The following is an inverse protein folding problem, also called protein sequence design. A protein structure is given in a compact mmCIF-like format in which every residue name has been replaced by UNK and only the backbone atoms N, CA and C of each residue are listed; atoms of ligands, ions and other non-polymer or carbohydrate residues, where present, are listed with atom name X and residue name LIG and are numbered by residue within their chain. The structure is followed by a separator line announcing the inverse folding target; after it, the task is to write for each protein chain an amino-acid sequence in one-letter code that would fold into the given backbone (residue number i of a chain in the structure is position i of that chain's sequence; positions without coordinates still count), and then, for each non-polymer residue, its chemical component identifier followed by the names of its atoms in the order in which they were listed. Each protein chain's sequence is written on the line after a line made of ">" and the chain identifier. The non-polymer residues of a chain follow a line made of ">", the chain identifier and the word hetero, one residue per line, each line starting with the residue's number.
data_IF_542856356705
#
_entry.id   IF_542856356705
#
_cell.length_a   1.000
_cell.length_b   1.000
_cell.length_c   1.000
_cell.angle_alpha   90.00
_cell.angle_beta   90.00
_cell.angle_gamma   90.00
#
_symmetry.space_group_name_H-M   'P 1'
#
loop_
_entity.id
_entity.type
_entity.pdbx_description
1 polymer ?
#
# COMPACT_ATOMS: atom_id res chain seq x y z
N UNK A 1 -50.41 20.08 44.50
CA UNK A 1 -49.15 19.35 44.24
C UNK A 1 -48.11 19.65 43.09
N UNK A 2 -46.95 20.27 43.28
CA UNK A 2 -45.86 21.23 42.73
C UNK A 2 -45.02 19.91 42.92
N UNK A 3 -44.88 19.12 41.66
CA UNK A 3 -44.01 18.32 40.96
C UNK A 3 -42.68 19.07 40.55
N UNK A 4 -42.11 18.48 41.40
CA UNK A 4 -40.55 19.10 40.89
C UNK A 4 -39.70 17.99 39.94
N UNK A 5 -39.49 18.30 38.91
CA UNK A 5 -38.65 17.92 37.66
C UNK A 5 -37.13 17.76 37.97
N UNK A 6 -36.54 16.77 38.47
CA UNK A 6 -35.20 16.64 38.57
C UNK A 6 -34.49 16.26 36.91
N UNK A 7 -33.85 17.41 36.51
CA UNK A 7 -33.13 16.66 35.81
C UNK A 7 -31.46 16.08 35.61
N UNK A 8 -31.72 15.32 35.82
CA UNK A 8 -30.60 14.06 35.68
C UNK A 8 -29.69 14.02 34.72
N UNK A 9 -28.72 15.15 34.60
CA UNK A 9 -27.50 15.70 34.29
C UNK A 9 -26.56 14.36 33.88
N UNK A 10 -27.01 13.48 33.03
CA UNK A 10 -25.70 12.61 32.50
C UNK A 10 -24.62 13.23 32.35
N UNK A 11 -23.48 13.35 32.89
CA UNK A 11 -22.18 13.12 32.31
C UNK A 11 -21.97 12.45 31.92
N UNK A 12 -21.47 11.72 30.56
CA UNK A 12 -20.55 10.69 29.64
C UNK A 12 -19.60 11.34 29.97
N UNK A 13 -18.96 10.31 31.13
CA UNK A 13 -17.00 10.55 30.89
C UNK A 13 -16.72 9.60 29.88
N UNK A 14 -16.28 10.59 28.82
CA UNK A 14 -15.40 10.33 27.61
C UNK A 14 -14.22 10.20 28.70
N UNK A 15 -13.45 8.66 28.14
CA UNK A 15 -12.16 8.63 28.43
C UNK A 15 -11.45 10.12 27.60
N UNK A 16 -10.71 10.23 28.73
CA UNK A 16 -9.55 11.29 28.14
C UNK A 16 -8.65 10.78 27.46
N UNK A 17 -8.70 9.87 26.34
CA UNK A 17 -7.10 9.59 25.59
C UNK A 17 -7.09 10.86 24.38
N UNK A 18 -6.38 11.85 24.80
CA UNK A 18 -6.43 12.86 23.53
C UNK A 18 -5.13 12.19 22.58
N UNK A 19 -5.63 11.36 21.64
CA UNK A 19 -4.50 11.03 20.56
C UNK A 19 -4.69 11.80 19.41
N UNK A 20 -3.26 12.31 19.28
CA UNK A 20 -3.55 13.64 17.50
C UNK A 20 -2.77 12.54 16.83
N UNK A 21 -3.63 11.95 15.31
CA UNK A 21 -3.18 11.23 14.67
C UNK A 21 -2.66 12.24 13.51
N UNK A 22 -1.73 11.42 12.59
CA UNK A 22 -1.22 12.33 10.74
C UNK A 22 -0.57 11.07 10.53
N UNK A 23 -0.13 11.33 9.34
CA UNK A 23 0.70 10.37 8.69
C UNK A 23 2.11 11.13 8.19
N UNK A 24 3.03 9.89 7.74
CA UNK A 24 4.27 10.33 7.61
C UNK A 24 4.28 9.44 6.37
N UNK A 25 5.61 9.76 5.07
CA UNK A 25 5.57 9.11 4.04
C UNK A 25 7.11 8.69 4.34
N UNK A 26 7.53 7.32 3.86
CA UNK A 26 8.78 6.96 3.93
C UNK A 26 9.01 5.70 2.93
N UNK A 27 10.36 5.67 2.11
CA UNK A 27 10.68 4.71 1.12
C UNK A 27 10.77 3.61 1.93
N UNK A 28 10.22 2.57 0.96
CA UNK A 28 10.10 1.13 0.91
C UNK A 28 11.33 0.26 -0.56
N UNK A 29 12.05 -0.55 -0.04
CA UNK A 29 12.76 -1.04 -1.03
C UNK A 29 11.55 -1.91 -1.92
N UNK A 30 12.24 -2.17 -3.26
CA UNK A 30 11.65 -2.97 -4.14
C UNK A 30 11.84 -4.50 -3.94
N UNK A 31 11.24 -5.30 -4.83
CA UNK A 31 11.46 -6.56 -4.55
C UNK A 31 12.47 -6.90 -5.69
N UNK A 32 12.65 -6.28 -6.64
CA UNK A 32 13.47 -6.94 -7.15
C UNK A 32 14.88 -5.91 -6.96
N UNK A 33 16.29 -6.65 -7.25
CA UNK A 33 17.02 -5.42 -7.24
C UNK A 33 18.22 -5.33 -8.67
N UNK A 34 18.21 -4.08 -9.27
CA UNK A 34 19.07 -3.68 -10.10
C UNK A 34 20.53 -3.20 -9.81
N UNK A 35 21.47 -3.90 -10.12
CA UNK A 35 22.90 -3.46 -10.31
C UNK A 35 23.05 -2.50 -11.17
N UNK A 36 23.96 -1.30 -9.81
CA UNK A 36 23.71 0.18 -10.53
C UNK A 36 24.56 0.53 -11.56
N UNK A 37 24.71 -0.26 -12.63
CA UNK A 37 25.12 -0.19 -14.29
C UNK A 37 24.39 -0.25 -15.04
N UNK A 38 23.24 -1.27 -14.76
CA UNK A 38 22.15 -1.27 -15.41
C UNK A 38 21.08 -0.34 -15.53
N UNK A 39 21.27 0.66 -17.07
CA UNK A 39 20.53 2.00 -16.38
C UNK A 39 19.51 2.25 -18.08
N UNK A 40 19.75 1.96 -18.73
CA UNK A 40 18.82 2.03 -20.00
C UNK A 40 17.78 0.28 -20.26
N UNK A 41 16.41 0.86 -19.83
CA UNK A 41 15.43 -0.20 -19.59
C UNK A 41 14.57 0.06 -21.11
N UNK A 42 13.90 -1.54 -21.60
CA UNK A 42 13.08 -1.67 -22.59
C UNK A 42 11.44 -2.00 -22.20
N UNK A 43 10.65 -1.54 -22.07
CA UNK A 43 9.25 -2.10 -21.68
C UNK A 43 8.77 -2.89 -22.79
N UNK A 44 8.44 -4.39 -22.95
CA UNK A 44 7.96 -4.91 -24.25
C UNK A 44 6.57 -5.51 -23.77
N UNK A 45 5.60 -5.45 -24.84
CA UNK A 45 4.40 -6.26 -24.64
C UNK A 45 4.26 -7.75 -25.16
N UNK A 46 4.41 -8.65 -24.48
CA UNK A 46 4.95 -9.99 -24.66
C UNK A 46 3.79 -11.26 -24.68
N UNK A 47 2.14 -10.18 -24.34
CA UNK A 47 0.99 -10.22 -24.26
C UNK A 47 0.38 -11.29 -25.00
N UNK A 48 -0.27 -12.53 -25.24
CA UNK A 48 -0.40 -13.54 -26.45
C UNK A 48 -2.42 -12.58 -25.94
N UNK A 49 -2.39 -12.44 -27.50
CA UNK A 49 -4.14 -12.37 -28.06
C UNK A 49 -5.08 -13.20 -27.93
N UNK A 50 -4.34 -14.48 -27.71
CA UNK A 50 -5.70 -15.36 -27.10
C UNK A 50 -5.42 -15.81 -25.11
N UNK A 51 -6.12 -15.09 -24.40
CA UNK A 51 -6.56 -14.88 -23.17
C UNK A 51 -7.14 -16.09 -22.46
N UNK A 52 -5.98 -16.25 -21.06
CA UNK A 52 -6.33 -17.63 -20.58
C UNK A 52 -7.69 -16.84 -19.46
N UNK A 53 -8.24 -15.92 -19.64
CA UNK A 53 -9.66 -15.90 -19.45
C UNK A 53 -10.72 -16.35 -19.87
N UNK A 54 -10.62 -16.88 -20.87
CA UNK A 54 -11.23 -17.82 -21.36
C UNK A 54 -11.83 -18.76 -20.70
N UNK A 55 -11.59 -19.11 -19.92
CA UNK A 55 -11.18 -20.71 -19.25
C UNK A 55 -11.99 -20.38 -18.07
N UNK A 56 -12.47 -19.17 -17.66
CA UNK A 56 -12.06 -18.54 -16.08
C UNK A 56 -13.61 -17.75 -15.69
N UNK A 57 -14.66 -18.21 -17.06
CA UNK A 57 -15.93 -17.74 -16.98
C UNK A 57 -16.84 -18.86 -15.98
N UNK A 58 -17.13 -18.67 -14.82
CA UNK A 58 -17.31 -18.70 -13.45
C UNK A 58 -19.50 -18.39 -13.87
N UNK A 59 -20.34 -19.12 -13.41
CA UNK A 59 -21.52 -18.35 -12.99
C UNK A 59 -21.38 -17.40 -12.05
N UNK A 60 -22.05 -16.19 -11.67
CA UNK A 60 -21.87 -14.92 -11.07
C UNK A 60 -23.02 -15.71 -9.70
N UNK A 61 -22.43 -16.25 -8.70
CA UNK A 61 -23.16 -15.77 -7.15
C UNK A 61 -23.55 -14.91 -6.88
N UNK A 62 -24.85 -14.61 -6.56
CA UNK A 62 -25.37 -13.37 -5.21
C UNK A 62 -24.78 -13.85 -4.03
N UNK A 63 -24.49 -12.74 -3.57
CA UNK A 63 -24.28 -12.37 -1.77
C UNK A 63 -25.79 -12.01 -1.29
N UNK A 64 -25.62 -12.19 -0.01
CA UNK A 64 -26.48 -11.64 0.71
C UNK A 64 -26.88 -10.37 0.36
N UNK A 65 -28.11 -10.00 0.40
CA UNK A 65 -28.74 -8.45 -0.57
C UNK A 65 -28.19 -8.08 -1.46
N UNK A 66 -27.29 -8.84 -1.73
CA UNK A 66 -26.79 -8.63 -3.63
C UNK A 66 -27.81 -8.74 -4.57
N UNK A 67 -28.34 -8.01 -5.03
CA UNK A 67 -29.48 -7.86 -6.58
C UNK A 67 -28.74 -7.89 -7.54
N UNK A 68 -27.48 -7.42 -8.14
CA UNK A 68 -26.77 -7.76 -8.94
C UNK A 68 -25.18 -8.06 -8.67
N UNK A 69 -24.68 -9.11 -9.03
CA UNK A 69 -23.22 -9.38 -9.70
C UNK A 69 -22.76 -9.66 -10.93
N UNK A 70 -21.85 -9.25 -11.08
CA UNK A 70 -21.76 -9.16 -12.76
C UNK A 70 -19.99 -9.26 -12.68
N UNK A 71 -19.38 -10.30 -13.22
CA UNK A 71 -17.62 -10.45 -13.93
C UNK A 71 -17.58 -10.06 -15.29
N UNK A 72 -16.85 -9.87 -15.16
CA UNK A 72 -16.22 -8.88 -16.52
C UNK A 72 -14.61 -9.19 -16.86
N UNK A 73 -14.06 -9.65 -17.90
CA UNK A 73 -12.31 -9.22 -17.83
C UNK A 73 -12.57 -8.51 -18.95
N UNK A 74 -11.06 -7.80 -18.76
CA UNK A 74 -10.66 -7.11 -20.09
C UNK A 74 -9.56 -7.71 -20.77
N UNK A 75 -10.02 -7.86 -21.83
CA UNK A 75 -8.71 -8.49 -22.87
C UNK A 75 -8.35 -6.94 -23.67
N UNK A 76 -7.36 -7.52 -24.15
CA UNK A 76 -7.07 -6.35 -25.52
C UNK A 76 -6.16 -5.11 -25.19
N UNK A 77 -5.61 -5.09 -23.82
CA UNK A 77 -5.87 -3.92 -23.18
C UNK A 77 -4.17 -3.68 -22.85
N UNK A 78 -3.20 -5.02 -23.13
CA UNK A 78 -2.10 -5.01 -23.03
C UNK A 78 -1.20 -4.29 -23.56
N UNK A 79 -1.17 -3.56 -24.65
CA UNK A 79 -0.55 -2.11 -25.25
C UNK A 79 -0.43 -1.05 -24.11
N UNK A 80 -1.43 -0.83 -24.10
CA UNK A 80 -2.13 0.80 -23.06
C UNK A 80 -1.32 -0.02 -21.63
N UNK A 81 -1.40 -0.77 -20.93
CA UNK A 81 -0.53 -1.74 -19.97
C UNK A 81 0.96 -1.27 -19.67
N UNK A 82 1.47 -1.82 -21.08
CA UNK A 82 2.79 -1.80 -21.14
C UNK A 82 3.10 -0.15 -21.36
N UNK A 83 2.46 0.12 -21.91
CA UNK A 83 2.66 2.23 -22.17
C UNK A 83 2.82 2.71 -20.66
N UNK A 84 1.42 2.09 -19.90
CA UNK A 84 1.55 2.92 -18.67
C UNK A 84 2.95 2.74 -17.78
N UNK A 85 2.83 1.27 -18.06
CA UNK A 85 3.92 0.46 -16.86
C UNK A 85 5.31 1.50 -17.03
N UNK A 86 5.79 1.58 -18.39
CA UNK A 86 7.25 2.33 -18.98
C UNK A 86 6.91 3.94 -18.61
N UNK A 87 5.94 4.66 -18.13
CA UNK A 87 5.50 6.28 -17.77
C UNK A 87 5.85 6.09 -16.61
N UNK A 88 5.11 5.03 -15.67
CA UNK A 88 5.33 5.06 -14.07
C UNK A 88 6.58 4.64 -13.79
N UNK A 89 7.17 4.10 -14.57
CA UNK A 89 9.15 3.78 -14.53
C UNK A 89 9.86 4.72 -14.73
N UNK A 90 9.52 5.67 -16.21
CA UNK A 90 10.17 6.60 -16.19
C UNK A 90 9.31 7.85 -15.23
N UNK A 91 8.67 8.10 -14.45
CA UNK A 91 7.97 9.09 -13.65
C UNK A 91 8.94 8.77 -12.09
N UNK A 92 9.18 7.51 -12.14
CA UNK A 92 10.22 7.05 -10.63
C UNK A 92 11.42 7.78 -10.66
N UNK A 93 12.44 7.64 -12.14
CA UNK A 93 13.31 8.42 -12.23
C UNK A 93 14.68 7.75 -11.83
N UNK A 94 13.99 6.08 -11.31
CA UNK A 94 14.89 5.31 -11.05
C UNK A 94 16.03 4.63 -11.81
N UNK A 95 15.42 4.93 -13.39
CA UNK A 95 16.57 4.38 -14.52
C UNK A 95 16.59 6.21 -15.38
N UNK A 96 18.04 5.56 -15.74
CA UNK A 96 18.39 6.74 -16.92
C UNK A 96 17.54 6.89 -18.10
N UNK A 97 17.11 6.01 -18.80
CA UNK A 97 16.36 6.03 -20.30
C UNK A 97 15.64 4.23 -20.25
N UNK A 98 14.22 5.01 -20.36
CA UNK A 98 13.30 4.21 -20.56
C UNK A 98 12.37 3.95 -21.71
N UNK A 99 12.47 2.74 -22.88
CA UNK A 99 12.01 2.57 -24.33
C UNK A 99 11.07 1.60 -23.88
N UNK A 100 9.95 1.61 -24.90
CA UNK A 100 9.05 1.74 -25.27
C UNK A 100 8.92 0.95 -26.11
N UNK A 101 8.83 -0.55 -26.43
CA UNK A 101 8.69 -1.33 -27.63
C UNK A 101 6.82 -1.38 -28.19
N UNK A 102 6.16 -0.88 -28.96
CA UNK A 102 4.96 -0.92 -29.34
C UNK A 102 4.64 -2.09 -30.21
N UNK A 103 5.91 -2.89 -30.72
CA UNK A 103 5.79 -4.23 -31.18
C UNK A 103 4.92 -5.11 -30.09
N UNK A 104 3.87 -5.49 -30.74
CA UNK A 104 3.14 -6.47 -29.71
C UNK A 104 3.59 -7.89 -30.34
N UNK A 105 5.01 -8.19 -29.78
CA UNK A 105 5.84 -9.31 -30.38
C UNK A 105 4.85 -10.80 -30.72
N UNK A 106 3.71 -10.73 -29.98
CA UNK A 106 3.30 -12.35 -29.69
C UNK A 106 1.41 -12.09 -30.77
N UNK A 107 1.36 -11.06 -30.99
CA UNK A 107 0.19 -10.91 -32.31
C UNK A 107 -0.13 -11.76 -33.35
N UNK A 108 0.88 -12.27 -33.50
CA UNK A 108 1.14 -12.99 -34.88
C UNK A 108 1.06 -14.82 -34.44
N UNK A 109 1.02 -14.93 -33.22
CA UNK A 109 1.79 -16.48 -32.46
C UNK A 109 0.37 -17.30 -33.67
N UNK A 110 1.02 -18.04 -34.19
CA UNK A 110 0.16 -18.89 -34.90
C UNK A 110 -0.08 -20.42 -33.94
N UNK A 111 0.88 -20.63 -33.12
CA UNK A 111 0.97 -21.73 -32.43
C UNK A 111 1.05 -21.32 -31.09
N UNK A 112 0.16 -21.83 -29.88
CA UNK A 112 1.15 -21.85 -28.53
C UNK A 112 2.33 -22.11 -28.39
N UNK A 113 2.98 -20.93 -27.63
CA UNK A 113 4.44 -21.09 -27.34
C UNK A 113 4.42 -20.64 -25.84
N UNK A 114 5.16 -21.18 -25.16
CA UNK A 114 5.87 -20.56 -23.89
C UNK A 114 5.79 -19.45 -23.92
N UNK A 115 5.53 -18.59 -22.26
CA UNK A 115 5.24 -16.85 -22.42
C UNK A 115 6.40 -16.58 -22.25
N UNK A 116 7.46 -16.91 -22.57
CA UNK A 116 9.15 -16.25 -22.23
C UNK A 116 9.00 -15.72 -23.99
N UNK A 117 9.83 -14.72 -24.00
CA UNK A 117 10.91 -14.06 -24.98
C UNK A 117 11.83 -15.13 -25.83
N UNK A 118 11.95 -15.22 -27.19
CA UNK A 118 12.57 -16.04 -27.67
C UNK A 118 14.44 -15.52 -27.65
N UNK A 119 15.20 -16.13 -27.92
CA UNK A 119 16.68 -15.74 -27.70
C UNK A 119 17.01 -14.50 -28.94
N UNK A 120 16.69 -15.37 -29.97
CA UNK A 120 16.76 -13.84 -30.90
C UNK A 120 16.01 -12.27 -30.76
N UNK A 121 14.84 -12.85 -30.06
CA UNK A 121 14.10 -11.75 -29.69
C UNK A 121 14.65 -10.82 -28.44
N UNK A 122 15.17 -11.40 -27.57
CA UNK A 122 16.17 -10.63 -26.84
C UNK A 122 17.35 -9.79 -27.35
N UNK A 123 18.28 -10.83 -28.16
CA UNK A 123 19.18 -9.95 -28.96
C UNK A 123 19.00 -8.99 -29.51
N UNK A 124 17.56 -9.00 -30.38
CA UNK A 124 16.98 -8.25 -31.19
C UNK A 124 16.91 -6.86 -30.56
N UNK A 125 16.19 -6.91 -28.96
CA UNK A 125 15.82 -5.45 -28.83
C UNK A 125 16.88 -5.48 -27.79
N UNK A 126 18.07 -5.82 -27.42
CA UNK A 126 19.08 -5.30 -26.66
C UNK A 126 20.17 -4.60 -27.84
N UNK A 127 20.31 -5.51 -28.80
CA UNK A 127 21.03 -4.64 -29.78
C UNK A 127 20.23 -3.44 -30.70
N UNK A 128 19.27 -3.53 -30.88
CA UNK A 128 18.40 -2.58 -31.75
C UNK A 128 18.19 -0.81 -30.66
N UNK A 129 18.00 -1.23 -29.54
CA UNK A 129 17.79 -0.32 -27.93
C UNK A 129 19.07 0.42 -27.40
N UNK A 130 19.96 -0.42 -27.50
CA UNK A 130 20.80 -0.78 -26.57
C UNK A 130 20.89 -0.64 -25.35
N UNK A 131 20.13 -1.48 -24.74
CA UNK A 131 19.66 -1.93 -23.06
C UNK A 131 20.16 -2.27 -22.26
N UNK A 132 20.06 -2.35 -21.28
CA UNK A 132 20.54 -3.01 -20.03
C UNK A 132 19.90 -4.42 -19.53
N UNK A 133 18.83 -3.95 -19.73
CA UNK A 133 16.96 -4.64 -18.92
C UNK A 133 16.02 -4.97 -20.19
N UNK A 134 15.35 -5.90 -20.42
CA UNK A 134 13.97 -6.02 -20.87
C UNK A 134 13.18 -6.07 -19.56
N UNK A 135 12.01 -5.51 -19.83
CA UNK A 135 10.82 -6.09 -18.80
C UNK A 135 9.98 -5.86 -20.01
N UNK A 136 9.80 -7.50 -19.97
CA UNK A 136 8.35 -8.55 -20.55
C UNK A 136 7.42 -8.53 -19.68
N UNK A 137 5.96 -7.96 -20.28
CA UNK A 137 4.75 -7.88 -19.96
C UNK A 137 4.38 -9.25 -20.60
N UNK A 138 4.37 -10.44 -19.63
CA UNK A 138 4.12 -11.77 -20.61
C UNK A 138 2.53 -12.21 -20.44
N UNK A 139 2.07 -12.06 -19.45
CA UNK A 139 0.46 -12.56 -19.07
C UNK A 139 0.04 -11.02 -17.97
N UNK A 140 -1.29 -10.35 -18.84
CA UNK A 140 -2.25 -9.57 -17.82
C UNK A 140 -3.53 -10.04 -17.75
N UNK A 141 -3.98 -10.82 -16.73
CA UNK A 141 -5.28 -10.77 -16.30
C UNK A 141 -5.76 -9.66 -15.46
N UNK A 142 -7.36 -9.20 -16.22
CA UNK A 142 -7.84 -7.99 -15.56
C UNK A 142 -9.23 -8.48 -15.37
N UNK A 143 -9.43 -8.48 -14.06
CA UNK A 143 -10.79 -8.87 -13.24
C UNK A 143 -11.75 -8.36 -13.45
N UNK A 144 -12.74 -7.99 -13.27
CA UNK A 144 -14.17 -6.94 -12.64
C UNK A 144 -15.10 -7.79 -12.49
N UNK A 145 -15.24 -7.06 -11.13
CA UNK A 145 -16.64 -6.99 -10.51
C UNK A 145 -17.55 -5.96 -9.95
N UNK A 146 -18.86 -5.71 -10.40
CA UNK A 146 -19.49 -5.17 -10.28
C UNK A 146 -20.79 -5.63 -10.12
N UNK A 147 -21.30 -5.05 -8.42
CA UNK A 147 -22.03 -5.73 -7.39
C UNK A 147 -22.69 -4.39 -6.93
N UNK A 148 -23.95 -4.18 -6.76
CA UNK A 148 -25.05 -3.68 -6.54
C UNK A 148 -26.03 -4.41 -5.01
N UNK A 149 -25.85 -3.92 -4.13
CA UNK A 149 -26.15 -4.41 -2.85
C UNK A 149 -27.07 -3.35 -2.64
N UNK A 150 -28.14 -3.71 -1.74
CA UNK A 150 -29.32 -3.00 -0.78
C UNK A 150 -28.78 -3.21 0.56
N UNK A 151 -28.62 -2.31 1.26
CA UNK A 151 -28.30 -1.67 2.64
C UNK A 151 -29.64 -1.52 3.40
N UNK A 152 -30.63 -2.91 3.71
CA UNK A 152 -31.63 -2.61 4.35
C UNK A 152 -31.51 -1.04 5.91
N UNK A 153 -30.64 -0.91 6.68
CA UNK A 153 -30.65 -0.25 7.64
C UNK A 153 -30.83 1.31 7.64
N UNK A 154 -29.93 1.91 5.99
CA UNK A 154 -30.08 3.04 5.81
C UNK A 154 -30.48 3.47 4.56
N UNK A 155 -31.82 2.11 3.86
CA UNK A 155 -32.73 2.31 3.11
C UNK A 155 -31.65 3.09 1.31
N UNK A 156 -30.67 2.59 1.22
CA UNK A 156 -29.94 2.79 -0.32
C UNK A 156 -29.50 2.10 -0.64
N UNK A 157 -29.12 1.79 -1.71
CA UNK A 157 -28.37 1.10 -2.74
C UNK A 157 -26.74 1.42 -2.49
N UNK A 158 -25.73 0.39 -2.17
CA UNK A 158 -24.38 0.77 -3.10
C UNK A 158 -24.25 0.23 -4.13
N UNK A 159 -23.27 0.35 -5.07
CA UNK A 159 -22.80 -0.19 -6.33
C UNK A 159 -21.52 0.18 -6.21
N UNK A 160 -20.50 -1.34 -5.78
CA UNK A 160 -19.54 -1.05 -5.79
C UNK A 160 -19.10 -1.95 -7.24
N UNK A 161 -17.56 -1.74 -7.82
CA UNK A 161 -16.86 -1.90 -8.72
C UNK A 161 -15.54 -2.51 -8.90
N UNK A 162 -14.84 -3.76 -8.26
CA UNK A 162 -13.72 -4.58 -7.84
C UNK A 162 -13.63 -4.81 -9.07
N UNK A 163 -11.99 -4.30 -9.31
CA UNK A 163 -11.10 -4.51 -10.19
C UNK A 163 -9.83 -5.08 -9.38
N UNK A 164 -9.56 -5.96 -9.92
CA UNK A 164 -8.47 -7.01 -9.27
C UNK A 164 -7.23 -6.90 -10.67
N UNK A 165 -6.27 -6.66 -10.78
CA UNK A 165 -5.05 -6.87 -11.87
C UNK A 165 -4.17 -7.90 -11.64
N UNK A 166 -3.65 -8.83 -12.33
CA UNK A 166 -2.86 -10.06 -12.35
C UNK A 166 -1.60 -9.70 -13.56
N UNK A 167 -0.79 -8.79 -13.41
CA UNK A 167 0.49 -8.60 -14.40
C UNK A 167 1.51 -9.82 -13.93
N UNK A 168 2.18 -10.42 -14.90
CA UNK A 168 3.17 -11.10 -14.72
C UNK A 168 4.45 -10.47 -15.87
N UNK A 169 5.39 -9.83 -15.14
CA UNK A 169 6.71 -9.23 -15.31
C UNK A 169 8.15 -10.23 -15.88
N UNK A 170 8.24 -10.77 -16.75
CA UNK A 170 9.86 -11.38 -16.68
C UNK A 170 10.64 -9.82 -17.06
N UNK A 171 11.81 -10.49 -16.59
CA UNK A 171 12.89 -9.51 -16.62
C UNK A 171 13.92 -10.30 -17.18
N UNK A 172 14.51 -9.87 -18.05
CA UNK A 172 15.89 -10.25 -18.69
C UNK A 172 17.29 -8.85 -18.40
N UNK A 173 18.25 -9.80 -18.46
CA UNK A 173 19.27 -9.09 -19.02
C UNK A 173 19.91 -9.22 -20.20
N UNK A 174 20.60 -8.21 -20.60
CA UNK A 174 21.11 -8.02 -22.19
C UNK A 174 22.18 -9.28 -22.76
N UNK A 175 22.62 -9.82 -21.08
CA UNK A 175 23.32 -11.27 -21.68
C UNK A 175 23.08 -12.89 -21.29
N UNK A 176 21.79 -12.68 -20.97
CA UNK A 176 20.92 -14.01 -20.63
C UNK A 176 19.99 -14.03 -21.53
N UNK A 177 19.57 -15.44 -21.93
CA UNK A 177 18.93 -16.13 -22.68
C UNK A 177 17.33 -16.67 -21.88
N UNK A 178 17.74 -16.20 -20.54
CA UNK A 178 16.54 -16.54 -19.93
C UNK A 178 16.08 -15.71 -18.95
N UNK A 179 15.00 -15.53 -18.19
CA UNK A 179 14.42 -14.46 -17.34
C UNK A 179 15.25 -14.52 -16.11
N UNK A 180 15.65 -13.36 -15.46
CA UNK A 180 16.37 -13.71 -14.48
C UNK A 180 15.42 -13.82 -13.37
N UNK A 181 14.67 -12.93 -13.42
CA UNK A 181 13.17 -13.34 -12.54
C UNK A 181 11.78 -13.11 -12.81
N UNK A 182 11.25 -13.69 -12.73
CA UNK A 182 9.49 -13.41 -12.80
C UNK A 182 9.01 -12.18 -12.00
N UNK A 183 8.17 -11.26 -11.81
CA UNK A 183 7.13 -10.69 -10.99
C UNK A 183 5.72 -11.06 -11.62
N UNK A 184 5.43 -11.65 -10.33
CA UNK A 184 4.02 -12.08 -10.79
C UNK A 184 2.83 -10.81 -9.27
N UNK A 185 2.87 -9.82 -9.48
CA UNK A 185 2.37 -8.67 -9.18
C UNK A 185 0.42 -8.99 -8.80
N UNK A 186 -0.31 -8.74 -7.66
CA UNK A 186 -1.46 -8.66 -7.66
C UNK A 186 -1.87 -7.44 -6.54
N UNK A 187 -3.01 -6.49 -6.98
CA UNK A 187 -3.66 -5.64 -6.74
C UNK A 187 -4.83 -5.36 -7.35
N UNK A 188 -5.35 -4.63 -6.45
CA UNK A 188 -7.09 -4.51 -6.75
C UNK A 188 -7.53 -2.86 -6.21
N UNK A 189 -8.08 -2.46 -7.29
CA UNK A 189 -8.62 -1.13 -7.20
C UNK A 189 -10.18 -1.20 -6.81
N UNK A 190 -10.62 -0.10 -6.10
CA UNK A 190 -12.46 -0.47 -6.65
C UNK A 190 -13.18 0.99 -6.38
N UNK A 191 -14.13 1.35 -7.04
CA UNK A 191 -14.60 2.32 -6.60
C UNK A 191 -16.21 1.97 -5.75
N UNK A 192 -17.02 3.40 -5.33
CA UNK A 192 -18.11 2.95 -4.64
C UNK A 192 -18.96 4.36 -4.80
N UNK A 193 -20.44 3.99 -5.46
CA UNK A 193 -21.75 5.00 -5.40
C UNK A 193 -22.69 4.27 -4.57
N UNK A 194 -22.96 5.33 -3.32
CA UNK A 194 -24.56 5.45 -2.81
C UNK A 194 -25.54 6.51 -3.40
N UNK A 195 -26.78 5.68 -3.36
CA UNK A 195 -27.87 6.26 -4.07
C UNK A 195 -28.93 5.80 -3.40
N UNK A 196 -29.90 6.21 -3.58
CA UNK A 196 -32.04 5.92 -3.70
C UNK A 196 -32.45 4.89 -4.44
N UNK A 197 -31.93 4.56 -5.70
CA UNK A 197 -32.58 3.70 -6.71
C UNK A 197 -31.38 2.86 -6.92
N UNK A 198 -31.73 1.54 -7.68
CA UNK A 198 -30.38 0.67 -7.91
C UNK A 198 -30.06 1.12 -9.38
N UNK A 199 -31.04 2.06 -10.10
CA UNK A 199 -30.24 2.51 -11.59
C UNK A 199 -29.35 3.52 -10.83
N UNK A 200 -29.59 4.19 -10.35
CA UNK A 200 -28.23 5.32 -9.43
C UNK A 200 -27.26 5.02 -9.59
N UNK A 201 -26.97 3.81 -9.10
CA UNK A 201 -25.41 2.94 -8.78
C UNK A 201 -25.18 2.09 -9.41
N UNK A 202 -25.88 1.76 -10.67
CA UNK A 202 -25.38 0.77 -11.55
C UNK A 202 -24.29 1.31 -12.28
N UNK A 203 -24.01 2.77 -12.31
CA UNK A 203 -22.68 3.38 -13.29
C UNK A 203 -22.10 4.21 -12.05
N UNK A 204 -20.90 3.83 -11.38
CA UNK A 204 -19.72 4.50 -10.86
C UNK A 204 -18.92 5.70 -11.51
N UNK A 205 -18.78 5.69 -13.23
CA UNK A 205 -17.71 6.39 -13.84
C UNK A 205 -18.62 5.97 -15.36
N UNK A 206 -17.82 6.73 -16.35
CA UNK A 206 -18.01 6.70 -17.26
C UNK A 206 -16.96 5.20 -18.14
N UNK A 207 -17.18 4.51 -19.13
CA UNK A 207 -16.25 3.65 -19.07
C UNK A 207 -14.96 3.92 -20.06
N UNK A 208 -15.16 5.17 -20.79
CA UNK A 208 -13.94 5.30 -21.28
C UNK A 208 -13.18 6.23 -19.83
N UNK A 209 -13.53 6.78 -19.17
CA UNK A 209 -12.36 7.15 -17.91
C UNK A 209 -12.24 5.78 -16.76
N UNK A 210 -12.85 4.65 -16.68
CA UNK A 210 -12.89 3.41 -16.13
C UNK A 210 -11.81 2.76 -17.57
N UNK A 211 -11.42 2.89 -17.82
CA UNK A 211 -10.23 2.56 -18.68
C UNK A 211 -9.61 2.46 -18.93
N UNK A 212 -9.06 4.27 -18.92
CA UNK A 212 -8.25 5.10 -18.18
C UNK A 212 -7.39 4.39 -16.82
N UNK A 213 -8.05 4.27 -16.18
CA UNK A 213 -7.84 4.41 -14.88
C UNK A 213 -7.91 2.71 -14.79
N UNK A 214 -8.07 2.07 -14.56
CA UNK A 214 -7.73 0.09 -14.91
C UNK A 214 -6.41 0.41 -15.59
N UNK A 215 -6.21 0.96 -17.00
CA UNK A 215 -4.87 0.50 -17.88
C UNK A 215 -3.99 1.67 -16.65
N UNK A 216 -4.14 2.76 -16.25
CA UNK A 216 -2.94 3.42 -15.69
C UNK A 216 -2.80 2.21 -13.92
N UNK A 217 -3.86 1.94 -13.31
CA UNK A 217 -3.58 1.11 -12.16
C UNK A 217 -2.72 0.16 -12.60
N UNK A 218 -3.12 -0.57 -13.84
CA UNK A 218 -2.70 -2.20 -14.32
C UNK A 218 -1.20 -1.87 -14.40
N UNK A 219 -0.83 -0.41 -14.97
CA UNK A 219 0.56 -0.32 -15.05
C UNK A 219 1.60 -0.06 -14.18
N UNK A 220 1.00 0.52 -12.92
CA UNK A 220 1.30 0.64 -11.69
C UNK A 220 1.95 -0.09 -10.87
N UNK A 221 0.84 -1.65 -11.00
CA UNK A 221 0.72 -2.90 -10.28
C UNK A 221 2.43 -2.92 -10.12
N UNK A 222 2.95 -3.55 -11.52
CA UNK A 222 4.34 -4.23 -11.46
C UNK A 222 5.84 -3.22 -10.47
N UNK A 223 5.41 -1.69 -10.86
CA UNK A 223 6.33 -0.61 -10.33
C UNK A 223 6.74 -0.65 -8.87
N UNK A 224 5.56 -1.79 -8.04
CA UNK A 224 5.89 -1.25 -6.43
C UNK A 224 7.13 -2.61 -6.63
N UNK A 225 6.86 -3.62 -7.42
CA UNK A 225 8.26 -4.45 -7.11
C UNK A 225 9.49 -4.32 -8.24
N UNK A 226 9.59 -3.62 -8.76
CA UNK A 226 10.79 -3.08 -9.71
C UNK A 226 11.76 -2.28 -9.19
N UNK A 227 10.71 -1.09 -8.34
CA UNK A 227 11.69 0.08 -8.05
C UNK A 227 11.09 0.68 -6.30
N UNK A 228 11.83 0.91 -5.82
CA UNK A 228 11.79 1.80 -4.51
C UNK A 228 10.63 2.49 -4.59
N UNK A 229 10.01 2.43 -3.73
CA UNK A 229 8.31 3.22 -3.70
C UNK A 229 8.34 4.16 -2.09
N UNK A 230 7.77 5.15 -2.16
CA UNK A 230 6.81 5.83 -0.79
C UNK A 230 5.71 4.92 -0.85
N UNK A 231 5.79 4.90 0.96
CA UNK A 231 4.67 4.88 1.37
C UNK A 231 3.87 5.55 2.70
N UNK A 232 2.93 5.91 2.65
CA UNK A 232 1.99 6.85 3.26
C UNK A 232 1.76 5.70 4.65
N UNK A 233 2.05 6.07 5.70
CA UNK A 233 1.83 5.60 7.05
C UNK A 233 1.32 6.12 8.28
N UNK A 234 0.11 5.40 8.91
CA UNK A 234 -0.74 6.41 10.16
C UNK A 234 0.40 6.26 10.75
N UNK A 235 0.76 7.51 11.77
CA UNK A 235 1.00 7.88 12.97
C UNK A 235 -0.10 8.46 13.85
N UNK A 236 0.67 8.26 15.49
CA UNK A 236 0.29 8.64 16.44
C UNK A 236 1.04 9.80 17.75
N UNK A 237 0.40 10.71 18.07
CA UNK A 237 1.36 11.21 19.48
C UNK A 237 0.02 11.22 20.40
N UNK A 238 0.52 11.16 21.72
CA UNK A 238 -0.47 11.46 22.68
C UNK A 238 -0.29 12.86 23.02
N UNK A 239 -1.12 13.23 23.50
CA UNK A 239 -1.12 14.95 23.99
C UNK A 239 -1.35 15.32 25.22
N UNK A 240 -2.16 14.19 26.05
CA UNK A 240 -2.51 14.79 27.38
C UNK A 240 -1.78 13.92 28.24
N UNK A 241 -1.70 14.38 29.53
CA UNK A 241 -1.56 13.57 31.03
C UNK A 241 -0.25 14.51 32.02
N UNK A 242 0.34 15.57 31.06
CA UNK A 242 0.69 16.82 31.94
C UNK A 242 0.61 18.21 30.94
N UNK A 243 1.05 19.56 32.12
CA UNK A 243 1.29 20.58 30.96
C UNK A 243 2.87 20.03 29.45
N UNK A 244 3.56 20.00 30.00
CA UNK A 244 4.38 19.35 29.43
C UNK A 244 4.14 18.58 27.58
N UNK A 245 3.15 17.48 28.24
CA UNK A 245 2.78 16.70 27.29
C UNK A 245 1.91 18.00 26.15
N UNK A 246 0.59 18.31 26.77
CA UNK A 246 0.38 19.63 26.12
C UNK A 246 0.83 20.78 25.36
N UNK A 247 2.43 21.14 26.06
CA UNK A 247 3.27 22.10 25.18
C UNK A 247 3.51 21.46 24.31
N UNK A 248 4.29 20.22 24.26
CA UNK A 248 4.62 19.32 22.91
C UNK A 248 3.86 19.30 22.00
N UNK A 249 2.36 18.96 22.13
CA UNK A 249 1.42 18.73 21.24
C UNK A 249 1.26 20.21 20.18
N UNK A 250 1.46 21.62 21.09
CA UNK A 250 1.72 22.83 20.21
C UNK A 250 2.60 22.88 19.59
N UNK A 251 3.86 22.47 20.05
CA UNK A 251 5.31 22.59 19.20
C UNK A 251 5.05 21.69 18.01
N UNK A 252 4.10 20.34 18.20
CA UNK A 252 4.27 19.41 16.57
C UNK A 252 3.25 19.89 16.38
N UNK A 253 2.07 20.66 16.63
CA UNK A 253 1.01 21.75 15.36
C UNK A 253 1.78 22.92 14.82
N UNK A 254 3.17 23.28 15.38
CA UNK A 254 3.55 24.40 14.87
C UNK A 254 5.08 24.12 14.03
N UNK A 255 5.32 22.94 14.01
CA UNK A 255 5.93 21.67 13.08
C UNK A 255 7.67 21.67 13.38
N UNK A 256 7.63 22.41 14.90
CA UNK A 256 8.78 22.50 15.91
C UNK A 256 8.70 21.10 16.99
N UNK A 257 9.13 20.13 16.17
CA UNK A 257 9.37 18.54 16.63
C UNK A 257 10.63 18.38 17.55
N UNK A 258 11.85 19.59 17.81
CA UNK A 258 12.76 19.15 18.13
C UNK A 258 12.46 19.92 19.61
N UNK A 259 11.76 20.88 19.66
CA UNK A 259 11.34 21.35 21.38
C UNK A 259 10.11 20.55 21.50
N UNK A 260 9.14 20.14 20.85
CA UNK A 260 8.18 19.00 21.06
C UNK A 260 8.93 17.78 22.14
N UNK A 261 10.46 17.21 21.32
CA UNK A 261 10.75 16.25 21.97
C UNK A 261 11.62 16.44 23.55
N UNK A 262 11.98 17.63 23.51
CA UNK A 262 12.59 18.09 24.69
C UNK A 262 11.65 18.15 25.94
N UNK A 263 10.09 18.38 25.76
CA UNK A 263 9.33 18.13 26.90
C UNK A 263 8.78 16.59 26.77
N UNK A 264 8.93 16.05 25.59
CA UNK A 264 8.71 14.52 26.21
C UNK A 264 9.51 14.10 26.60
N UNK A 265 10.92 14.67 26.76
CA UNK A 265 11.88 14.02 27.27
C UNK A 265 11.86 14.28 29.02
N UNK A 266 11.21 15.58 29.60
CA UNK A 266 10.92 15.95 30.76
C UNK A 266 9.88 14.79 31.29
N UNK A 267 8.82 14.87 30.50
CA UNK A 267 7.37 14.02 30.94
C UNK A 267 8.19 12.83 30.79
N UNK A 268 8.82 12.25 30.38
CA UNK A 268 9.21 10.53 31.06
C UNK A 268 10.08 10.29 31.95
N UNK A 269 10.43 11.69 32.27
CA UNK A 269 10.92 11.55 33.73
C UNK A 269 9.95 11.38 35.24
N UNK A 270 8.65 11.65 34.68
CA UNK A 270 7.78 11.68 35.70
C UNK A 270 7.72 10.34 36.23
N UNK A 271 7.30 10.44 37.67
CA UNK A 271 6.91 9.13 38.45
C UNK A 271 5.90 7.84 38.12
N UNK A 272 5.03 9.00 37.22
CA UNK A 272 3.51 8.06 36.61
C UNK A 272 3.79 7.30 34.80
N UNK A 273 4.08 6.13 35.57
CA UNK A 273 4.45 4.87 34.44
C UNK A 273 2.89 4.96 32.78
N UNK A 274 2.40 6.03 33.23
CA UNK A 274 1.41 5.75 32.17
C UNK A 274 1.69 7.02 30.81
N UNK A 275 2.26 8.08 31.57
CA UNK A 275 3.14 9.45 31.30
C UNK A 275 4.37 9.12 30.96
N UNK A 276 5.26 7.94 31.24
CA UNK A 276 6.41 7.53 30.43
C UNK A 276 6.45 6.57 29.04
N UNK A 277 4.70 6.27 29.28
CA UNK A 277 4.50 5.18 28.73
C UNK A 277 4.35 6.26 27.39
N UNK A 278 3.36 7.32 27.62
CA UNK A 278 2.88 7.97 26.20
C UNK A 278 4.23 9.09 25.70
N UNK A 279 5.06 9.62 26.67
CA UNK A 279 6.41 10.25 26.15
C UNK A 279 7.40 9.32 25.56
N UNK A 280 7.68 7.95 25.67
CA UNK A 280 8.37 7.06 25.35
C UNK A 280 7.88 7.15 23.86
N UNK A 281 6.53 6.86 23.38
CA UNK A 281 6.04 6.42 22.04
C UNK A 281 6.64 8.10 21.36
N UNK A 282 5.77 9.02 22.17
CA UNK A 282 6.03 9.84 21.34
C UNK A 282 7.39 10.45 20.74
N UNK A 283 8.52 9.87 21.86
CA UNK A 283 9.86 10.06 21.62
C UNK A 283 10.11 9.03 20.53
N UNK A 284 9.56 7.99 20.16
CA UNK A 284 9.60 7.00 19.47
C UNK A 284 9.54 7.24 17.57
N UNK A 285 8.27 8.15 17.86
CA UNK A 285 7.55 8.43 16.29
C UNK A 285 8.73 9.70 16.02
N UNK A 286 9.30 10.86 17.19
CA UNK A 286 10.45 11.60 16.74
C UNK A 286 11.25 11.40 16.49
N UNK A 287 12.42 10.12 16.54
CA UNK A 287 13.44 9.10 16.37
C UNK A 287 13.30 8.70 14.78
N UNK A 288 12.18 7.94 14.66
CA UNK A 288 11.33 8.01 13.51
C UNK A 288 11.01 8.52 11.84
N UNK A 289 10.59 9.96 12.78
CA UNK A 289 10.76 10.86 11.11
C UNK A 289 12.20 11.49 11.37
N UNK A 290 13.12 11.56 11.78
CA UNK A 290 14.12 11.72 11.95
C UNK A 290 15.31 10.21 11.39
N UNK A 291 14.97 9.50 10.94
CA UNK A 291 15.47 8.57 10.13
C UNK A 291 16.50 7.63 11.58
N UNK A 292 16.57 7.89 12.49
CA UNK A 292 17.09 7.02 13.53
C UNK A 292 15.95 5.83 13.99
N UNK A 293 15.76 4.81 12.99
CA UNK A 293 15.15 4.25 13.15
C UNK A 293 15.56 2.94 14.68
N UNK A 294 16.82 2.47 14.81
CA UNK A 294 17.39 1.93 16.28
C UNK A 294 16.75 2.63 17.14
N UNK A 295 16.80 3.77 17.31
CA UNK A 295 16.29 4.62 18.63
C UNK A 295 15.10 4.82 18.92
N UNK A 296 13.94 5.07 17.48
CA UNK A 296 12.78 4.44 17.28
C UNK A 296 12.33 3.11 18.18
N UNK A 297 12.80 2.19 17.69
CA UNK A 297 12.73 0.99 17.97
C UNK A 297 13.06 0.80 19.86
N UNK A 298 14.00 1.04 19.98
CA UNK A 298 14.19 0.88 21.69
C UNK A 298 13.12 1.92 22.64
N UNK A 299 12.74 3.24 22.00
CA UNK A 299 11.98 4.07 22.53
C UNK A 299 10.47 3.09 22.55
N UNK A 300 10.09 2.85 21.32
CA UNK A 300 8.96 2.07 21.20
C UNK A 300 8.68 0.99 22.45
N UNK A 301 9.98 0.20 21.86
CA UNK A 301 9.72 -1.69 22.84
C UNK A 301 9.97 -0.88 24.65
N UNK A 302 10.12 0.48 25.04
CA UNK A 302 9.67 1.13 26.09
C UNK A 302 8.38 1.17 26.63
N UNK A 303 8.25 2.19 25.68
CA UNK A 303 6.50 2.22 25.51
C UNK A 303 5.86 0.87 25.68
N UNK A 304 6.11 -0.32 24.70
CA UNK A 304 5.44 -1.39 25.06
C UNK A 304 5.74 -2.15 26.35
N UNK A 305 6.79 -2.48 26.44
CA UNK A 305 6.94 -2.75 28.01
C UNK A 305 5.98 -2.26 29.06
N UNK A 306 5.79 -1.27 28.95
CA UNK A 306 5.02 0.22 29.94
C UNK A 306 3.63 -0.08 29.87
N UNK A 307 3.37 -0.12 28.54
CA UNK A 307 2.39 -0.69 28.70
C UNK A 307 1.76 -2.10 28.91
N UNK A 308 2.37 -2.93 28.76
CA UNK A 308 2.13 -4.64 28.98
C UNK A 308 1.76 -4.53 30.44
N UNK A 309 2.87 -3.81 31.55
CA UNK A 309 3.06 -3.99 32.88
C UNK A 309 1.95 -3.07 33.36
N UNK A 310 1.10 -2.55 32.60
CA UNK A 310 0.00 -1.15 33.35
C UNK A 310 -1.27 -2.20 33.13
N UNK A 311 -1.56 -2.99 32.17
CA UNK A 311 -2.75 -2.88 31.43
C UNK A 311 -2.81 -5.00 32.12
N UNK A 312 -1.46 -5.67 32.50
CA UNK A 312 -1.52 -6.71 33.02
C UNK A 312 -1.90 -7.86 32.02
N UNK A 313 -0.95 -7.51 31.17
CA UNK A 313 -1.27 -8.67 30.05
C UNK A 313 -0.47 -9.89 30.37
N UNK A 314 -1.36 -11.34 30.28
CA UNK A 314 -0.90 -12.31 30.63
C UNK A 314 -0.52 -13.13 28.62
N UNK A 315 0.76 -13.69 28.49
CA UNK A 315 1.25 -13.72 27.01
C UNK A 315 0.99 -15.36 27.10
N UNK A 316 -0.78 -15.54 27.12
CA UNK A 316 -1.48 -17.02 26.59
C UNK A 316 -2.20 -16.96 25.37
N UNK A 317 -1.63 -17.29 24.83
CA UNK A 317 -2.02 -17.78 23.18
C UNK A 317 -3.74 -17.07 22.77
N UNK A 318 -4.90 -17.54 23.65
CA UNK A 318 -6.38 -17.11 23.55
C UNK A 318 -6.19 -15.43 23.67
N UNK A 319 -5.43 -14.99 24.28
CA UNK A 319 -5.44 -13.21 24.68
C UNK A 319 -5.49 -12.19 23.87
N UNK A 320 -5.40 -12.70 22.66
CA UNK A 320 -4.75 -11.79 21.39
C UNK A 320 -6.36 -10.88 21.03
N UNK A 321 -7.45 -11.67 21.17
CA UNK A 321 -8.61 -11.61 20.50
C UNK A 321 -9.69 -10.47 21.07
N UNK A 322 -9.40 -9.78 22.43
CA UNK A 322 -9.72 -9.13 23.11
C UNK A 322 -10.10 -7.86 23.75
N UNK A 323 -8.81 -6.77 22.91
CA UNK A 323 -8.46 -5.75 23.23
C UNK A 323 -8.35 -4.84 21.92
N UNK A 324 -9.58 -4.46 21.25
CA UNK A 324 -9.82 -3.34 19.96
C UNK A 324 -9.17 -1.84 20.42
N UNK A 325 -8.74 -1.93 21.86
CA UNK A 325 -8.57 0.01 22.26
C UNK A 325 -7.50 -0.58 23.56
N UNK A 326 -6.34 -1.42 23.42
CA UNK A 326 -5.10 -1.13 24.27
C UNK A 326 -4.78 -0.96 23.52
N UNK A 327 -3.64 0.26 24.63
CA UNK A 327 -2.63 1.27 24.25
C UNK A 327 -1.25 0.18 23.78
N UNK A 328 -1.04 -1.24 24.79
CA UNK A 328 0.04 -2.68 24.06
C UNK A 328 -0.30 -2.86 22.82
N UNK A 329 -1.64 -3.07 22.47
CA UNK A 329 -1.80 -3.21 21.01
C UNK A 329 -1.35 -2.45 19.82
N UNK A 330 -1.60 -1.12 20.04
CA UNK A 330 -1.32 -0.65 19.08
C UNK A 330 0.08 0.17 19.10
N UNK A 331 0.97 0.21 20.38
CA UNK A 331 2.34 -0.11 20.39
C UNK A 331 3.09 -0.93 19.74
N UNK A 332 2.19 -2.59 19.80
CA UNK A 332 2.90 -3.53 19.61
C UNK A 332 3.25 -3.54 18.15
N UNK A 333 1.69 -2.95 17.01
CA UNK A 333 1.86 -2.65 15.44
C UNK A 333 2.33 -1.82 15.36
N UNK A 334 2.54 -0.32 16.04
CA UNK A 334 3.84 0.39 15.07
C UNK A 334 5.06 -0.10 15.50
N UNK A 335 5.34 -0.67 16.55
CA UNK A 335 6.86 -1.43 16.95
C UNK A 335 6.81 -2.82 15.88
N UNK A 336 6.31 -3.68 15.44
CA UNK A 336 6.29 -4.38 14.32
C UNK A 336 6.61 -3.50 12.87
N UNK A 337 6.07 -2.26 12.68
CA UNK A 337 6.20 -1.71 11.17
C UNK A 337 7.76 -1.46 11.85
N UNK A 338 8.19 -0.52 12.52
CA UNK A 338 9.93 -0.18 12.64
C UNK A 338 10.69 -1.59 12.25
N UNK A 339 10.28 -2.49 12.85
CA UNK A 339 11.03 -3.43 13.02
C UNK A 339 11.23 -4.27 11.29
N UNK A 340 9.99 -3.98 10.52
CA UNK A 340 10.24 -4.07 9.14
C UNK A 340 10.78 -3.51 8.58
N UNK A 341 10.78 -1.97 9.09
CA UNK A 341 11.57 -0.77 8.16
C UNK A 341 12.91 -1.06 8.05
N UNK A 342 13.30 -1.49 9.99
CA UNK A 342 14.57 -1.75 9.71
C UNK A 342 15.32 -2.76 9.08
N UNK A 343 14.40 -3.88 8.98
CA UNK A 343 15.03 -5.17 8.08
C UNK A 343 15.33 -4.64 6.76
N UNK A 344 13.86 -3.53 6.54
CA UNK A 344 14.16 -3.49 5.10
C UNK A 344 15.29 -2.63 4.69
N UNK A 345 15.70 -1.50 5.56
CA UNK A 345 16.65 -0.81 5.43
C UNK A 345 18.37 -0.73 4.96
N UNK A 346 18.49 -2.55 4.95
CA UNK A 346 19.80 -2.63 4.01
C UNK A 346 19.79 -2.49 2.67
N UNK A 347 18.20 -3.35 2.15
CA UNK A 347 18.06 -3.45 0.87
C UNK A 347 17.93 -1.84 0.18
N UNK A 348 16.97 -1.39 1.27
CA UNK A 348 16.72 -0.38 0.55
C UNK A 348 18.13 1.09 0.30
N UNK A 349 18.80 0.75 0.82
CA UNK A 349 20.24 1.43 0.89
C UNK A 349 20.96 1.29 -0.54
N UNK A 350 20.99 -0.20 -0.74
CA UNK A 350 21.72 -0.70 -1.81
C UNK A 350 20.68 -0.66 -3.22
N UNK A 351 19.60 -0.09 -3.07
CA UNK A 351 19.34 0.25 -4.10
C UNK A 351 19.52 1.56 -4.44
N UNK A 352 18.91 2.74 -3.37
CA UNK A 352 19.36 3.70 -3.70
C UNK A 352 20.74 4.48 -3.67
N UNK A 353 21.71 3.72 -3.90
CA UNK A 353 23.28 3.73 -3.92
C UNK A 353 23.62 3.74 -5.16
N UNK A 354 22.80 3.91 -5.76
CA UNK A 354 22.90 3.65 -7.62
C UNK A 354 22.66 5.56 -7.74
N UNK A 355 22.06 6.63 -6.68
CA UNK A 355 22.05 7.93 -6.78
C UNK A 355 23.19 8.92 -6.24
N UNK A 356 24.27 7.77 -5.90
CA UNK A 356 25.48 8.74 -5.08
C UNK A 356 26.38 8.68 -6.46
#
# INVERSE_FOLDING_TARGET
>A
MKGSVSVLLIVLFVSCRSIEPFSIDYMVPASVNFPSHLKRVVVVNNVSDMPESRLLLREDTLGVNQLVRKTVYYDGVAGLVAESLAEHLAASNYFDEIFICDSALRAGDSIPRESTLRKEEIRELTENFGVDVILSLENLLIKSVNTITFIPEQYIFRGTWDVTVYPTVNIYFSHHDEPVTTICAVDSIFWEKYGNTQASVASVASAKQLMKEITNFAGSVPVKCLVPNWKTANRYTYTSGSTDMRDAAVCVRNNQWDKAYEFWEQANQSKKKKLQMYAALNIAVYCEMNDKIKEAITWATKAQNLAREKEKIELNADSLFVHQLSDYYYITLYLSELQTRKKNLAKLNLQMDRFK
#
